data_IF_470539442557
#
_entry.id   IF_470539442557
#
_cell.length_a   1.000
_cell.length_b   1.000
_cell.length_c   1.000
_cell.angle_alpha   90.00
_cell.angle_beta   90.00
_cell.angle_gamma   90.00
#
_symmetry.space_group_name_H-M   'P 1'
#
loop_
_entity.id
_entity.type
_entity.pdbx_description
1 polymer ?
#
# COMPACT_ATOMS: atom_id res chain seq x y z
N UNK A 1 -64.69 39.00 -32.45
CA UNK A 1 -63.69 40.07 -32.02
C UNK A 1 -62.78 39.53 -31.22
N UNK A 2 -62.05 38.37 -31.98
CA UNK A 2 -61.10 37.50 -31.10
C UNK A 2 -59.75 38.47 -30.91
N UNK A 3 -59.18 38.25 -29.24
CA UNK A 3 -58.20 38.86 -28.91
C UNK A 3 -56.93 37.82 -29.19
N UNK A 4 -56.20 37.91 -29.69
CA UNK A 4 -54.73 37.07 -30.02
C UNK A 4 -54.24 37.12 -28.27
N UNK A 5 -54.43 36.08 -28.06
CA UNK A 5 -53.31 35.17 -26.79
C UNK A 5 -51.89 35.36 -26.92
N UNK A 6 -51.52 36.71 -26.62
CA UNK A 6 -50.18 37.04 -26.78
C UNK A 6 -49.25 36.78 -25.30
N UNK A 7 -49.40 35.92 -24.57
CA UNK A 7 -49.10 35.70 -23.33
C UNK A 7 -48.57 34.15 -23.22
N UNK A 8 -47.85 34.16 -24.21
CA UNK A 8 -46.70 32.70 -24.08
C UNK A 8 -46.35 32.70 -22.91
N UNK A 9 -47.24 31.44 -22.01
CA UNK A 9 -46.17 31.07 -20.70
C UNK A 9 -44.88 31.36 -20.40
N UNK A 10 -44.11 31.94 -19.22
CA UNK A 10 -42.80 31.96 -19.49
C UNK A 10 -42.22 30.47 -19.75
N UNK A 11 -41.80 30.08 -20.14
CA UNK A 11 -40.94 29.22 -20.06
C UNK A 11 -39.99 29.12 -19.14
N UNK A 12 -40.19 28.13 -18.46
CA UNK A 12 -39.61 28.56 -16.76
C UNK A 12 -37.81 27.75 -17.37
N UNK A 13 -36.76 28.23 -17.71
CA UNK A 13 -35.66 28.07 -17.63
C UNK A 13 -35.49 26.32 -17.04
N UNK A 14 -35.80 25.13 -17.55
CA UNK A 14 -35.89 23.99 -17.41
C UNK A 14 -34.58 24.06 -16.15
N UNK A 15 -35.30 24.18 -15.08
CA UNK A 15 -34.32 23.50 -13.66
C UNK A 15 -33.87 22.00 -14.61
N UNK A 16 -32.38 22.08 -15.06
CA UNK A 16 -31.75 21.63 -15.19
C UNK A 16 -31.25 20.33 -14.09
N UNK A 17 -31.93 19.02 -14.08
CA UNK A 17 -31.19 18.27 -12.36
C UNK A 17 -29.80 18.36 -12.74
N UNK A 18 -29.94 18.22 -11.04
CA UNK A 18 -28.61 18.72 -10.52
C UNK A 18 -28.00 17.19 -11.12
N UNK A 19 -26.68 17.49 -11.87
CA UNK A 19 -25.77 16.35 -12.61
C UNK A 19 -25.98 15.36 -11.53
N UNK A 20 -26.45 14.07 -12.12
CA UNK A 20 -26.27 13.37 -11.01
C UNK A 20 -24.44 12.71 -10.98
N UNK A 21 -24.10 12.49 -9.36
CA UNK A 21 -22.90 11.85 -9.21
C UNK A 21 -22.60 11.06 -10.12
N UNK A 22 -21.95 11.14 -10.92
CA UNK A 22 -21.12 10.05 -11.50
C UNK A 22 -20.83 9.27 -11.08
N UNK A 23 -21.48 8.23 -10.62
CA UNK A 23 -20.67 7.03 -9.97
C UNK A 23 -19.66 6.60 -10.27
N UNK A 24 -18.60 6.69 -9.61
CA UNK A 24 -17.33 7.13 -10.53
C UNK A 24 -17.13 5.66 -11.43
N UNK A 25 -16.02 5.84 -12.09
CA UNK A 25 -16.37 4.48 -13.39
C UNK A 25 -15.71 3.33 -12.41
N UNK A 26 -16.51 1.99 -13.06
CA UNK A 26 -16.19 0.79 -12.27
C UNK A 26 -14.36 0.34 -12.50
N UNK A 27 -13.82 0.53 -11.36
CA UNK A 27 -12.91 -0.06 -11.30
C UNK A 27 -12.15 -0.50 -12.27
N UNK A 28 -11.48 0.30 -12.70
CA UNK A 28 -10.61 0.39 -14.11
C UNK A 28 -9.19 0.46 -13.06
N UNK A 29 -8.02 1.12 -13.65
CA UNK A 29 -6.91 0.93 -12.90
C UNK A 29 -6.45 2.22 -12.07
N UNK A 30 -7.64 3.01 -11.81
CA UNK A 30 -7.81 3.90 -10.72
C UNK A 30 -8.15 3.21 -9.00
N UNK A 31 -8.72 2.16 -9.16
CA UNK A 31 -8.71 1.15 -8.16
C UNK A 31 -7.52 0.49 -7.92
N UNK A 32 -7.03 0.20 -8.39
CA UNK A 32 -5.79 -0.69 -8.55
C UNK A 32 -4.55 -0.29 -7.76
N UNK A 33 -3.89 0.67 -7.96
CA UNK A 33 -3.52 1.19 -6.77
C UNK A 33 -3.69 1.02 -5.38
N UNK A 34 -4.67 0.75 -4.90
CA UNK A 34 -5.06 0.57 -3.45
C UNK A 34 -4.69 -0.96 -3.58
N UNK A 35 -5.64 -1.51 -4.35
CA UNK A 35 -5.48 -3.11 -4.07
C UNK A 35 -4.49 -3.68 -3.58
N UNK A 36 -3.17 -2.95 -4.76
CA UNK A 36 -2.31 -3.63 -4.60
C UNK A 36 -1.33 -2.91 -3.49
N UNK A 37 -1.97 -2.13 -2.92
CA UNK A 37 -1.41 -1.53 -1.91
C UNK A 37 -1.39 -2.28 -0.87
N UNK A 38 -2.79 -2.82 -0.66
CA UNK A 38 -2.87 -3.44 0.37
C UNK A 38 -3.08 -4.62 0.69
N UNK A 39 -2.58 -5.19 -0.45
CA UNK A 39 -1.85 -7.04 -0.87
C UNK A 39 -0.54 -7.01 -0.51
N UNK A 40 -0.25 -5.54 -0.53
CA UNK A 40 1.21 -5.79 -0.63
C UNK A 40 1.83 -5.57 0.68
N UNK A 41 1.33 -4.67 1.66
CA UNK A 41 1.48 -4.27 2.81
C UNK A 41 0.89 -5.36 4.16
N UNK A 42 0.04 -6.23 3.60
CA UNK A 42 -0.16 -7.28 3.97
C UNK A 42 0.82 -8.12 4.20
N UNK A 43 1.33 -8.49 2.65
CA UNK A 43 2.27 -9.95 2.62
C UNK A 43 3.70 -9.06 2.96
N UNK A 44 3.84 -8.17 3.14
CA UNK A 44 5.37 -6.84 3.80
C UNK A 44 5.27 -7.73 5.21
N UNK A 45 4.56 -7.33 6.17
CA UNK A 45 4.03 -7.59 7.63
C UNK A 45 3.97 -9.39 8.12
N UNK A 46 3.37 -9.83 6.95
CA UNK A 46 3.07 -11.09 7.44
C UNK A 46 4.70 -11.81 6.69
N UNK A 47 5.57 -11.42 5.80
CA UNK A 47 6.43 -11.83 5.65
C UNK A 47 7.85 -11.79 6.78
N UNK A 48 7.63 -10.97 7.60
CA UNK A 48 8.26 -10.75 8.67
C UNK A 48 8.48 -11.72 9.72
N UNK A 49 7.50 -12.60 9.90
CA UNK A 49 7.39 -14.31 10.34
C UNK A 49 7.86 -15.25 9.55
N UNK A 50 7.88 -15.16 8.15
CA UNK A 50 8.49 -16.09 7.25
C UNK A 50 10.23 -16.10 7.55
N UNK A 51 10.72 -17.25 7.24
CA UNK A 51 12.07 -17.40 7.15
C UNK A 51 12.82 -16.65 6.43
N UNK A 52 13.66 -16.04 7.15
CA UNK A 52 14.33 -15.10 5.81
C UNK A 52 15.73 -15.39 6.04
N UNK A 53 16.08 -16.38 7.13
CA UNK A 53 17.49 -16.98 7.01
C UNK A 53 17.95 -18.81 7.37
N UNK A 54 18.39 -19.34 6.34
CA UNK A 54 18.35 -20.61 6.87
C UNK A 54 19.59 -21.37 6.75
N UNK A 55 19.95 -21.97 8.04
CA UNK A 55 21.23 -22.61 8.17
C UNK A 55 20.78 -24.31 8.61
N UNK A 56 21.99 -24.93 7.94
CA UNK A 56 22.34 -26.10 8.32
C UNK A 56 23.30 -26.31 9.12
N UNK A 57 23.22 -26.79 10.39
CA UNK A 57 24.20 -27.42 11.74
C UNK A 57 23.43 -29.00 11.86
N UNK A 58 24.62 -29.90 11.98
CA UNK A 58 24.25 -31.27 12.24
C UNK A 58 23.15 -31.68 12.03
N UNK A 59 22.73 -31.84 11.10
CA UNK A 59 21.72 -32.68 10.67
C UNK A 59 19.86 -32.05 11.02
N UNK A 60 20.09 -30.72 11.33
CA UNK A 60 19.25 -29.94 11.67
C UNK A 60 19.05 -28.66 10.63
N UNK A 61 17.69 -28.02 10.19
CA UNK A 61 17.40 -27.33 9.62
C UNK A 61 17.20 -26.37 10.66
N UNK A 62 18.04 -25.57 10.17
CA UNK A 62 17.04 -23.87 11.23
C UNK A 62 17.01 -22.79 10.45
N UNK A 63 15.84 -22.23 10.64
CA UNK A 63 14.95 -21.44 10.27
C UNK A 63 15.15 -20.55 10.64
N UNK A 64 15.50 -19.04 10.66
CA UNK A 64 15.14 -18.01 11.42
C UNK A 64 14.44 -16.80 10.70
N UNK A 65 13.16 -16.64 11.50
CA UNK A 65 12.02 -16.04 11.05
C UNK A 65 12.53 -14.60 11.00
N UNK A 66 12.13 -13.54 10.33
CA UNK A 66 12.93 -12.30 10.24
C UNK A 66 12.00 -11.36 11.41
N UNK A 67 11.38 -11.53 11.81
CA UNK A 67 10.94 -11.09 13.52
C UNK A 67 12.44 -10.96 14.51
N UNK A 68 12.95 -12.11 14.21
CA UNK A 68 13.95 -13.05 15.28
C UNK A 68 15.31 -12.38 14.42
N UNK A 69 15.46 -11.77 13.84
CA UNK A 69 16.90 -11.46 13.20
C UNK A 69 16.86 -10.04 13.54
N UNK A 70 16.50 -9.17 14.69
CA UNK A 70 16.50 -7.81 15.45
C UNK A 70 15.90 -6.94 15.19
N UNK A 71 16.68 -6.02 15.36
CA UNK A 71 15.48 -4.53 15.10
C UNK A 71 14.54 -4.24 13.80
N UNK A 72 15.65 -4.51 12.64
CA UNK A 72 15.16 -4.72 11.29
C UNK A 72 14.08 -5.11 11.11
N UNK A 73 13.90 -6.67 11.26
CA UNK A 73 12.86 -7.65 10.60
C UNK A 73 11.84 -6.89 11.43
N UNK A 74 11.51 -6.35 12.92
CA UNK A 74 10.56 -5.52 13.34
C UNK A 74 10.36 -4.42 12.78
N UNK A 75 11.19 -3.42 12.28
CA UNK A 75 11.13 -2.33 11.80
C UNK A 75 9.70 -2.95 10.24
N UNK A 76 10.18 -3.48 9.59
CA UNK A 76 9.81 -4.21 8.39
C UNK A 76 8.26 -4.42 8.77
N UNK A 77 8.12 -5.19 9.78
CA UNK A 77 6.47 -5.30 9.96
C UNK A 77 5.66 -4.45 10.25
N UNK A 78 6.71 -3.62 10.98
CA UNK A 78 5.52 -2.11 11.94
C UNK A 78 5.54 -1.40 10.77
N UNK A 79 6.17 -1.00 9.89
CA UNK A 79 5.77 -0.17 8.33
C UNK A 79 5.38 -1.15 7.21
N UNK A 80 4.84 -2.23 7.40
CA UNK A 80 4.07 -3.12 6.50
C UNK A 80 2.42 -2.24 7.47
N UNK A 81 2.07 -2.72 8.69
CA UNK A 81 0.96 -2.34 9.37
C UNK A 81 0.69 -1.08 9.47
N UNK A 82 1.55 -0.14 9.34
CA UNK A 82 1.72 1.21 9.44
C UNK A 82 0.92 1.59 7.95
N UNK A 83 1.62 1.07 6.63
CA UNK A 83 0.95 1.38 5.64
C UNK A 83 -0.66 0.29 5.43
N UNK A 84 -0.75 -0.22 6.00
CA UNK A 84 -2.31 -1.12 6.42
C UNK A 84 -2.98 0.12 7.34
N UNK A 85 -2.71 0.39 8.19
CA UNK A 85 -3.23 1.09 8.93
C UNK A 85 -4.09 2.67 8.43
N UNK A 86 -2.88 3.33 7.84
CA UNK A 86 -3.21 4.51 7.32
C UNK A 86 -4.12 4.00 5.93
N UNK A 87 -4.27 2.85 5.24
CA UNK A 87 -5.38 2.58 4.24
C UNK A 87 -6.45 2.55 4.82
N UNK A 88 -6.84 1.90 6.39
CA UNK A 88 -8.09 1.64 7.17
C UNK A 88 -8.60 2.78 7.50
N UNK A 89 -7.55 3.70 8.00
CA UNK A 89 -8.09 5.15 8.41
C UNK A 89 -8.95 5.67 7.23
N UNK A 90 -8.34 5.69 6.12
CA UNK A 90 -9.03 6.42 5.13
C UNK A 90 -10.20 5.66 4.88
N UNK A 91 -10.51 4.46 4.81
CA UNK A 91 -11.63 3.58 4.41
C UNK A 91 -12.59 3.90 5.72
N UNK A 92 -12.18 4.23 6.81
CA UNK A 92 -13.09 4.90 7.73
C UNK A 92 -13.79 6.46 7.70
N UNK A 93 -13.26 7.06 6.44
CA UNK A 93 -13.24 8.55 6.16
C UNK A 93 -12.28 9.56 6.80
N UNK A 94 -11.15 9.14 7.66
CA UNK A 94 -10.20 9.58 8.32
C UNK A 94 -9.13 9.89 7.56
N UNK A 95 -9.03 10.76 6.53
CA UNK A 95 -8.04 10.78 5.79
C UNK A 95 -6.89 11.86 6.72
N UNK A 96 -5.50 11.62 6.08
CA UNK A 96 -4.10 12.22 6.77
C UNK A 96 -4.69 14.12 6.41
N UNK A 97 -4.18 14.78 7.00
CA UNK A 97 -4.32 16.23 7.01
C UNK A 97 -4.02 16.70 5.69
N UNK A 98 -4.04 17.85 5.12
CA UNK A 98 -4.16 18.41 3.75
C UNK A 98 -2.44 18.44 3.33
N UNK A 99 -2.13 18.58 4.54
CA UNK A 99 -0.72 18.92 4.34
C UNK A 99 0.76 17.70 3.84
N UNK A 100 0.22 16.63 4.22
CA UNK A 100 0.57 15.46 3.55
C UNK A 100 0.20 14.72 2.75
N UNK A 101 0.54 14.68 1.46
CA UNK A 101 -0.43 13.67 0.49
C UNK A 101 0.23 12.16 0.68
N UNK A 102 -0.88 11.67 0.80
CA UNK A 102 -0.73 10.06 1.28
C UNK A 102 0.01 9.10 0.51
N UNK A 103 -0.43 8.92 -0.77
CA UNK A 103 0.95 8.99 -1.74
C UNK A 103 1.92 8.91 -1.73
N UNK A 104 2.85 9.95 -0.96
CA UNK A 104 4.23 9.99 -0.76
C UNK A 104 4.37 9.62 0.49
N UNK A 105 3.72 9.15 1.46
CA UNK A 105 4.05 8.43 2.90
C UNK A 105 3.98 7.10 2.83
N UNK A 106 3.42 6.75 1.71
CA UNK A 106 2.71 5.37 1.43
C UNK A 106 4.42 4.75 0.95
N UNK A 107 4.48 5.85 -0.51
CA UNK A 107 5.76 5.43 -1.02
C UNK A 107 7.14 5.74 -0.51
N UNK A 108 7.13 6.51 1.04
CA UNK A 108 8.47 6.63 1.53
C UNK A 108 8.13 5.56 2.68
N UNK A 109 7.51 5.03 2.70
CA UNK A 109 7.56 4.08 4.05
C UNK A 109 7.61 2.87 2.94
N UNK A 110 7.63 2.76 2.10
CA UNK A 110 7.83 1.62 0.71
C UNK A 110 9.21 1.43 0.54
N UNK A 111 9.85 2.46 0.16
CA UNK A 111 11.46 2.96 0.16
C UNK A 111 12.04 2.44 1.39
N UNK A 112 11.79 2.99 2.65
CA UNK A 112 12.15 3.06 3.81
C UNK A 112 12.44 1.09 4.06
N UNK A 113 11.16 0.48 4.02
CA UNK A 113 11.27 -1.30 4.23
C UNK A 113 12.32 -1.68 2.92
N UNK A 114 12.22 -1.02 1.85
CA UNK A 114 12.93 -1.89 0.43
C UNK A 114 14.83 -1.77 1.11
N UNK A 115 14.95 -0.41 1.88
CA UNK A 115 16.30 -0.32 2.33
C UNK A 115 16.30 -1.16 3.70
N UNK A 116 15.67 -1.66 4.52
CA UNK A 116 15.84 -2.11 5.62
C UNK A 116 15.58 -3.60 5.03
N UNK A 117 15.03 -4.17 4.12
CA UNK A 117 15.39 -5.61 3.61
C UNK A 117 16.73 -5.44 2.70
N UNK A 118 16.98 -4.43 2.10
CA UNK A 118 18.30 -4.79 1.28
C UNK A 118 19.52 -4.39 2.25
N UNK A 119 19.13 -3.97 3.45
CA UNK A 119 20.51 -3.82 4.31
C UNK A 119 20.82 -5.58 4.71
N UNK A 120 19.53 -6.15 5.23
CA UNK A 120 19.36 -7.47 5.77
C UNK A 120 19.65 -8.76 4.90
N UNK A 121 19.68 -8.38 3.48
CA UNK A 121 19.86 -9.34 2.61
C UNK A 121 21.39 -9.33 2.23
N UNK A 122 22.23 -8.01 2.60
CA UNK A 122 23.79 -8.04 2.08
C UNK A 122 24.73 -8.29 3.39
N UNK A 123 23.77 -7.83 4.62
CA UNK A 123 24.60 -8.19 5.56
C UNK A 123 23.44 -9.21 6.66
N UNK A 124 24.39 -10.73 6.85
CA UNK A 124 23.68 -11.40 7.26
C UNK A 124 24.27 -10.90 9.28
N UNK A 125 23.29 -11.01 9.85
CA UNK A 125 24.19 -11.20 10.98
C UNK A 125 24.83 -11.94 11.47
N UNK A 126 25.86 -11.96 12.03
CA UNK A 126 26.99 -13.33 12.57
C UNK A 126 26.61 -13.95 13.85
N UNK A 127 25.37 -12.75 14.43
CA UNK A 127 24.77 -13.47 16.03
C UNK A 127 24.19 -14.37 16.04
N UNK A 128 23.34 -14.96 14.98
CA UNK A 128 22.35 -15.73 15.07
C UNK A 128 22.27 -17.46 14.54
N UNK A 129 23.18 -17.74 13.66
CA UNK A 129 23.69 -18.84 13.45
C UNK A 129 25.02 -19.04 12.27
N UNK A 130 25.77 -19.92 12.04
CA UNK A 130 25.92 -19.94 10.67
C UNK A 130 24.54 -19.82 9.80
N UNK A 131 24.30 -18.92 9.44
CA UNK A 131 23.51 -18.72 7.88
C UNK A 131 24.00 -19.23 6.72
N UNK A 132 24.10 -20.30 6.31
CA UNK A 132 24.51 -20.49 4.96
C UNK A 132 23.73 -20.29 3.99
N UNK A 133 22.68 -19.75 3.98
CA UNK A 133 21.26 -19.48 2.95
C UNK A 133 20.35 -18.13 2.96
N UNK A 134 19.88 -17.42 2.63
CA UNK A 134 18.82 -16.60 2.90
C UNK A 134 17.57 -17.57 2.13
N UNK A 135 16.66 -17.17 3.39
CA UNK A 135 15.44 -17.81 2.96
C UNK A 135 14.36 -17.12 1.87
N UNK A 136 13.10 -17.92 1.91
CA UNK A 136 12.63 -17.45 0.73
C UNK A 136 11.64 -16.06 0.99
N UNK A 137 11.47 -15.98 2.80
CA UNK A 137 11.03 -14.60 3.32
C UNK A 137 11.42 -12.88 3.05
N UNK A 138 12.78 -13.58 2.63
CA UNK A 138 13.15 -12.10 2.58
C UNK A 138 13.32 -11.52 1.13
N UNK A 139 13.11 -12.83 0.27
CA UNK A 139 12.78 -12.21 -1.39
C UNK A 139 11.35 -11.97 -1.39
N UNK A 140 10.47 -12.56 -0.72
CA UNK A 140 8.87 -11.70 -0.80
C UNK A 140 8.89 -10.59 0.44
N UNK A 141 9.91 -9.93 1.42
CA UNK A 141 9.80 -8.92 1.76
C UNK A 141 10.01 -8.13 0.58
N UNK A 142 11.26 -8.10 0.18
CA UNK A 142 11.46 -7.67 -1.05
C UNK A 142 10.65 -7.19 -1.93
N UNK A 143 9.91 -7.88 -2.40
CA UNK A 143 8.91 -7.58 -3.81
C UNK A 143 7.79 -6.98 -3.29
N UNK A 144 7.23 -7.80 -1.89
CA UNK A 144 5.82 -6.75 -1.06
C UNK A 144 6.47 -5.03 -0.94
N UNK A 145 7.73 -4.57 -0.79
CA UNK A 145 8.30 -3.82 -0.87
C UNK A 145 8.39 -3.28 -1.64
N UNK A 146 9.04 -3.56 -2.79
CA UNK A 146 8.60 -3.38 -4.35
C UNK A 146 7.03 -2.88 -4.73
N UNK A 147 6.38 -3.68 -4.44
CA UNK A 147 4.82 -3.61 -4.83
C UNK A 147 4.42 -2.45 -3.80
N UNK A 148 4.37 -2.18 -2.70
CA UNK A 148 4.09 -0.97 -1.76
C UNK A 148 4.32 0.48 -2.25
N UNK A 149 5.88 -0.02 -3.02
CA UNK A 149 6.15 1.54 -4.26
C UNK A 149 5.50 2.33 -5.10
N UNK A 150 5.26 0.81 -5.94
CA UNK A 150 4.55 0.81 -7.41
C UNK A 150 2.94 1.09 -7.01
N UNK A 151 2.36 0.38 -5.72
CA UNK A 151 1.29 0.86 -5.62
C UNK A 151 1.22 2.37 -4.78
N UNK A 152 1.58 2.91 -4.04
CA UNK A 152 1.80 4.52 -3.58
C UNK A 152 2.23 5.32 -5.11
N UNK A 153 2.99 4.68 -6.50
CA UNK A 153 3.32 5.35 -7.89
C UNK A 153 1.63 5.32 -8.28
N UNK A 154 1.35 4.59 -8.27
CA UNK A 154 -0.25 4.90 -9.16
C UNK A 154 -1.19 5.65 -8.24
N UNK A 155 -1.12 5.60 -7.28
CA UNK A 155 -2.02 6.58 -6.60
C UNK A 155 -1.62 8.11 -6.65
N UNK A 156 -0.06 8.26 -6.41
CA UNK A 156 0.28 9.75 -7.06
C UNK A 156 -0.24 10.48 -8.22
N UNK A 157 0.07 9.20 -9.17
CA UNK A 157 0.05 9.43 -10.50
C UNK A 157 -1.98 9.75 -10.53
N UNK A 158 -3.07 9.27 -9.78
CA UNK A 158 -4.36 9.67 -9.58
C UNK A 158 -4.60 10.53 -8.81
N UNK A 159 -3.52 10.79 -8.50
CA UNK A 159 -3.93 12.72 -7.52
C UNK A 159 -3.38 13.74 -8.17
N UNK A 160 -3.02 13.66 -9.59
CA UNK A 160 -1.91 14.88 -10.64
C UNK A 160 -3.42 15.26 -11.74
#
# INVERSE_FOLDING_TARGET
METPDFLGDPVEPGLRPPPRPVRGAPDGLWGAGDRITWVAALVLALSSFMDWYAGSGVGVKLAVIGWHTGVLGKLVFFIGFAVLAILALREAGMGLPASAPESLVILALGALATVFVLIRLISIPDSVLPADSRGIGIWISLIAAFAVIAGGLLRAAEEM
#
